data_IF_805130734726
#
_entry.id   IF_805130734726
#
_cell.length_a   1.000
_cell.length_b   1.000
_cell.length_c   1.000
_cell.angle_alpha   90.00
_cell.angle_beta   90.00
_cell.angle_gamma   90.00
#
_symmetry.space_group_name_H-M   'P 1'
#
loop_
_entity.id
_entity.type
_entity.pdbx_description
1 polymer ?
#
# COMPACT_ATOMS: atom_id res chain seq x y z
N UNK A 1 8.58 29.41 -0.64
CA UNK A 1 9.43 27.94 -1.04
C UNK A 1 10.25 29.33 -2.32
N UNK A 2 11.56 29.20 -2.12
CA UNK A 2 12.46 29.40 -2.82
C UNK A 2 12.50 28.84 -4.33
N UNK A 3 12.77 29.57 -5.61
CA UNK A 3 12.64 28.82 -7.07
C UNK A 3 13.77 27.17 -7.14
N UNK A 4 14.45 27.30 -5.74
CA UNK A 4 15.11 25.98 -5.94
C UNK A 4 14.84 25.05 -5.29
N UNK A 5 13.77 24.96 -4.71
CA UNK A 5 12.95 24.03 -3.98
C UNK A 5 12.69 23.33 -4.90
N UNK A 6 12.71 21.34 -4.42
CA UNK A 6 12.50 20.59 -5.06
C UNK A 6 10.96 20.28 -5.51
N UNK A 7 10.71 19.98 -6.67
CA UNK A 7 8.96 19.65 -6.98
C UNK A 7 8.17 18.73 -6.00
N UNK A 8 9.38 18.01 -5.58
CA UNK A 8 8.55 17.13 -4.70
C UNK A 8 8.00 17.25 -3.31
N UNK A 9 8.13 18.41 -2.92
CA UNK A 9 7.60 19.51 -1.94
C UNK A 9 5.94 19.86 -2.15
N UNK A 10 5.92 20.26 -3.60
CA UNK A 10 4.60 20.78 -3.85
C UNK A 10 3.76 19.59 -4.35
N UNK A 11 4.07 18.73 -4.82
CA UNK A 11 3.24 17.47 -4.84
C UNK A 11 2.74 16.63 -3.59
N UNK A 12 1.55 16.96 -3.87
CA UNK A 12 0.85 16.23 -2.18
C UNK A 12 1.03 14.84 -2.32
N UNK A 13 1.85 14.26 -1.29
CA UNK A 13 1.92 13.38 -0.94
C UNK A 13 1.72 12.55 0.57
N UNK A 14 0.94 11.50 1.22
CA UNK A 14 1.22 11.52 2.85
C UNK A 14 1.90 11.15 3.62
N UNK A 15 3.50 11.01 2.21
CA UNK A 15 4.60 10.78 2.66
C UNK A 15 5.55 11.70 2.27
N UNK A 16 6.76 11.89 3.23
CA UNK A 16 7.86 12.80 3.23
C UNK A 16 7.86 14.37 2.76
N UNK A 17 8.57 14.56 1.96
CA UNK A 17 8.87 15.96 1.51
C UNK A 17 6.83 16.00 0.81
N UNK A 18 6.51 15.34 0.39
CA UNK A 18 5.33 15.87 -0.08
C UNK A 18 4.27 16.31 1.12
N UNK A 19 4.13 15.93 2.39
CA UNK A 19 3.24 16.24 3.59
C UNK A 19 3.04 17.64 3.44
N UNK A 20 4.45 18.28 3.22
CA UNK A 20 4.29 20.04 3.60
C UNK A 20 3.01 20.65 2.61
N UNK A 21 3.02 20.08 1.47
CA UNK A 21 1.86 20.03 0.34
C UNK A 21 0.38 19.87 1.03
N UNK A 22 0.45 18.58 1.48
CA UNK A 22 -0.26 17.94 1.39
C UNK A 22 -0.74 18.85 3.14
N UNK A 23 0.01 18.48 4.27
CA UNK A 23 -0.51 19.52 5.30
C UNK A 23 -1.37 20.81 5.27
N UNK A 24 -0.51 21.69 4.21
CA UNK A 24 -0.92 22.94 4.47
C UNK A 24 -2.46 23.09 4.25
N UNK A 25 -2.79 22.26 2.63
CA UNK A 25 -4.08 22.26 2.45
C UNK A 25 -4.91 21.74 3.24
N UNK A 26 -4.41 20.77 3.81
CA UNK A 26 -5.68 20.10 5.00
C UNK A 26 -5.35 21.06 6.15
N UNK A 27 -4.66 22.45 6.67
CA UNK A 27 -4.67 22.73 7.68
C UNK A 27 -5.59 24.20 6.93
N UNK A 28 -5.27 24.82 6.13
CA UNK A 28 -5.68 25.53 5.55
C UNK A 28 -8.00 25.54 4.65
N UNK A 29 -7.99 24.38 4.67
CA UNK A 29 -9.48 23.76 5.04
C UNK A 29 -9.78 23.57 6.06
N UNK A 30 -8.92 23.15 7.06
CA UNK A 30 -9.26 22.65 8.17
C UNK A 30 -10.37 24.10 9.15
N UNK A 31 -9.17 24.81 8.56
CA UNK A 31 -9.22 26.43 9.75
C UNK A 31 -10.90 26.81 8.69
N UNK A 32 -11.01 26.90 7.84
CA UNK A 32 -12.10 27.09 6.85
C UNK A 32 -13.08 26.83 7.37
N UNK A 33 -13.49 25.25 7.45
CA UNK A 33 -14.73 24.42 8.28
C UNK A 33 -14.51 24.93 10.17
N UNK A 34 -13.35 24.96 10.57
CA UNK A 34 -13.65 25.69 12.19
C UNK A 34 -14.14 26.69 12.50
N UNK A 35 -13.89 27.99 11.50
CA UNK A 35 -14.37 28.92 11.28
C UNK A 35 -16.03 29.12 10.88
N UNK A 36 -16.32 28.38 9.69
CA UNK A 36 -17.66 28.21 9.73
C UNK A 36 -18.68 27.59 11.04
N UNK A 37 -18.24 26.68 11.98
CA UNK A 37 -18.62 26.21 12.87
C UNK A 37 -18.96 27.22 13.77
N UNK A 38 -17.85 27.58 13.89
CA UNK A 38 -18.42 29.27 14.75
C UNK A 38 -18.98 29.88 14.74
N UNK A 39 -19.54 30.41 13.55
CA UNK A 39 -19.96 31.09 12.44
C UNK A 39 -21.64 30.94 13.19
N UNK A 40 -21.97 29.37 12.95
CA UNK A 40 -23.41 28.86 12.94
C UNK A 40 -23.52 28.68 14.24
N UNK A 41 -22.69 28.58 15.20
CA UNK A 41 -22.92 28.71 16.88
C UNK A 41 -23.80 30.06 17.00
N UNK A 42 -22.73 30.93 16.46
CA UNK A 42 -23.19 32.66 16.85
C UNK A 42 -24.63 32.79 15.59
N UNK A 43 -24.96 32.74 14.80
CA UNK A 43 -25.56 32.55 13.89
C UNK A 43 -27.10 31.85 14.44
N UNK A 44 -26.98 30.89 15.35
CA UNK A 44 -27.76 29.84 15.46
C UNK A 44 -28.22 29.19 14.54
N UNK A 45 -27.41 28.94 13.39
CA UNK A 45 -27.93 28.37 12.64
C UNK A 45 -27.52 26.99 12.07
N UNK A 46 -28.10 25.78 11.84
CA UNK A 46 -27.63 24.58 12.11
C UNK A 46 -26.32 24.08 10.81
N UNK A 47 -25.00 24.05 11.49
CA UNK A 47 -23.85 23.26 10.88
C UNK A 47 -24.46 22.59 9.46
N UNK A 48 -25.04 21.58 9.56
CA UNK A 48 -25.01 20.40 8.96
C UNK A 48 -26.17 21.07 7.95
N UNK A 49 -26.67 21.94 7.49
CA UNK A 49 -27.88 22.51 6.96
C UNK A 49 -27.07 23.48 5.84
N UNK A 50 -25.78 23.52 5.82
CA UNK A 50 -24.53 24.35 5.12
C UNK A 50 -24.36 23.09 4.40
N UNK A 51 -23.99 23.58 2.91
CA UNK A 51 -24.08 22.83 1.85
C UNK A 51 -22.74 22.21 1.81
N UNK A 52 -22.07 21.41 1.25
CA UNK A 52 -20.98 20.20 1.33
C UNK A 52 -20.44 19.99 -0.11
N UNK A 53 -19.31 19.95 0.21
CA UNK A 53 -18.58 20.61 -1.38
C UNK A 53 -17.13 19.46 -1.05
N UNK A 54 -16.79 18.68 -1.81
CA UNK A 54 -15.74 18.23 -2.17
C UNK A 54 -14.60 18.85 -2.46
N UNK A 55 -13.39 18.23 -2.38
CA UNK A 55 -12.29 18.89 -2.32
C UNK A 55 -11.39 18.76 -4.26
N UNK A 56 -12.30 18.20 -4.76
CA UNK A 56 -12.29 17.97 -6.24
C UNK A 56 -13.53 18.91 -6.85
N UNK A 57 -13.87 19.35 -6.24
CA UNK A 57 -15.17 20.54 -6.93
C UNK A 57 -15.19 21.59 -6.63
N UNK A 58 -13.90 22.16 -5.56
CA UNK A 58 -13.91 23.37 -4.64
C UNK A 58 -13.35 24.26 -5.92
N UNK A 59 -14.46 25.80 -5.61
CA UNK A 59 -14.10 26.87 -6.23
C UNK A 59 -13.80 28.05 -5.51
N UNK A 60 -13.53 29.15 -5.89
CA UNK A 60 -13.23 30.07 -5.16
C UNK A 60 -14.43 31.00 -4.32
N UNK A 61 -15.60 30.80 -5.14
CA UNK A 61 -16.97 31.16 -4.47
C UNK A 61 -17.40 30.53 -3.08
N UNK A 62 -16.57 28.58 -3.11
CA UNK A 62 -16.52 27.93 -2.04
C UNK A 62 -15.76 28.22 -0.55
N UNK A 63 -14.75 29.29 -0.93
CA UNK A 63 -13.51 29.44 -0.26
C UNK A 63 -13.71 31.10 0.79
N UNK A 64 -13.36 31.19 1.57
CA UNK A 64 -13.58 32.16 2.17
C UNK A 64 -11.98 33.03 1.79
N UNK A 65 -12.98 33.79 1.09
CA UNK A 65 -11.66 34.80 0.69
C UNK A 65 -11.85 36.32 1.05
N UNK A 66 -11.13 37.22 1.10
CA UNK A 66 -11.14 38.71 1.48
C UNK A 66 -9.55 39.25 1.76
N UNK A 67 -9.69 40.62 1.15
CA UNK A 67 -8.20 41.14 1.25
C UNK A 67 -8.74 42.53 1.71
N UNK A 68 -7.57 42.12 3.15
CA UNK A 68 -7.19 43.47 4.05
C UNK A 68 -7.86 44.47 3.80
N UNK A 69 -6.86 45.11 2.97
CA UNK A 69 -7.20 47.08 2.67
C UNK A 69 -8.57 47.32 1.78
N UNK A 70 -9.09 46.28 0.80
CA UNK A 70 -9.44 46.37 -0.07
C UNK A 70 -11.52 46.41 0.72
N UNK A 71 -11.30 44.95 1.49
CA UNK A 71 -12.62 44.93 1.56
C UNK A 71 -12.82 45.15 3.30
N UNK A 72 -11.67 44.41 4.31
CA UNK A 72 -11.87 44.87 5.54
C UNK A 72 -12.00 46.49 5.61
N UNK A 73 -10.79 46.91 5.27
CA UNK A 73 -10.68 48.46 6.01
C UNK A 73 -11.72 49.07 5.77
N UNK A 74 -12.29 49.39 4.58
CA UNK A 74 -13.85 50.19 4.38
C UNK A 74 -14.64 50.20 5.23
N UNK A 75 -14.72 48.64 5.47
CA UNK A 75 -16.22 47.72 6.43
C UNK A 75 -15.88 48.98 8.23
N UNK A 76 -14.46 48.65 8.78
CA UNK A 76 -13.82 49.12 9.68
C UNK A 76 -13.72 50.61 10.02
N UNK A 77 -13.69 51.25 8.49
CA UNK A 77 -13.85 52.55 8.91
C UNK A 77 -15.48 53.10 8.80
N UNK A 78 -16.38 52.51 7.86
CA UNK A 78 -17.91 52.80 7.68
C UNK A 78 -18.29 52.44 9.29
N UNK A 79 -17.62 51.78 10.25
CA UNK A 79 -18.23 51.60 11.03
C UNK A 79 -17.76 52.12 12.52
N UNK A 80 -17.23 53.49 11.63
CA UNK A 80 -16.03 54.48 13.26
C UNK A 80 -17.32 55.27 13.13
N UNK A 81 -17.65 55.69 14.01
CA UNK A 81 -18.04 57.11 14.71
C UNK A 81 -17.45 58.04 15.95
N UNK A 82 -17.07 59.31 14.84
CA UNK A 82 -16.47 60.20 15.87
C UNK A 82 -17.35 61.05 16.26
N UNK A 83 -17.49 61.57 17.93
CA UNK A 83 -18.13 62.33 18.56
C UNK A 83 -16.99 62.82 19.05
N UNK A 84 -17.73 64.60 18.65
CA UNK A 84 -16.80 65.69 19.79
C UNK A 84 -17.69 66.01 20.92
N UNK A 85 -16.89 66.08 22.12
CA UNK A 85 -17.70 66.59 23.30
C UNK A 85 -17.05 68.22 23.64
N UNK A 86 -17.24 68.77 23.88
CA UNK A 86 -16.36 70.21 24.05
C UNK A 86 -16.20 69.82 25.84
N UNK A 87 -14.38 70.50 25.23
CA UNK A 87 -13.76 69.85 26.70
C UNK A 87 -13.26 68.95 26.87
N UNK A 88 -13.78 67.89 25.89
CA UNK A 88 -13.30 66.31 26.43
C UNK A 88 -12.35 65.69 25.33
N UNK A 89 -12.06 66.81 23.97
CA UNK A 89 -11.68 66.02 22.97
C UNK A 89 -12.50 65.10 21.94
N UNK A 90 -11.61 64.76 20.94
CA UNK A 90 -12.07 63.55 20.12
C UNK A 90 -12.48 61.97 20.59
N UNK A 91 -13.79 61.69 20.78
CA UNK A 91 -13.75 60.47 21.05
C UNK A 91 -14.09 59.52 19.67
N UNK A 92 -13.40 58.16 20.05
CA UNK A 92 -13.85 57.18 18.32
C UNK A 92 -14.62 55.88 19.08
N UNK A 93 -15.42 55.80 18.76
CA UNK A 93 -16.74 55.04 18.72
C UNK A 93 -16.45 53.77 17.86
N UNK A 94 -16.68 52.31 18.01
CA UNK A 94 -16.59 51.32 16.40
C UNK A 94 -18.07 50.41 17.18
N UNK A 95 -19.09 50.51 16.28
CA UNK A 95 -19.94 49.94 16.41
C UNK A 95 -19.70 48.20 15.70
N UNK A 96 -18.93 47.67 17.01
CA UNK A 96 -18.96 46.20 16.42
C UNK A 96 -19.94 45.05 16.25
N UNK A 97 -21.24 45.28 16.59
CA UNK A 97 -22.29 44.57 16.25
C UNK A 97 -23.05 44.77 14.51
N UNK A 98 -22.63 45.87 14.22
CA UNK A 98 -22.96 45.89 12.75
C UNK A 98 -21.62 45.36 11.95
N UNK A 99 -20.52 46.06 12.11
CA UNK A 99 -19.25 45.09 11.66
C UNK A 99 -19.50 43.99 11.66
N UNK A 100 -19.80 43.13 12.75
CA UNK A 100 -19.76 41.56 13.15
C UNK A 100 -21.09 41.11 12.02
N UNK A 101 -22.17 41.78 11.81
CA UNK A 101 -22.74 41.42 10.95
C UNK A 101 -23.02 41.55 9.27
N UNK A 102 -21.88 42.67 9.04
CA UNK A 102 -21.71 42.92 7.44
C UNK A 102 -20.23 41.77 7.17
N UNK A 103 -19.53 41.51 7.91
CA UNK A 103 -18.92 40.55 7.92
C UNK A 103 -19.24 39.05 7.38
N UNK A 104 -20.15 38.31 8.28
CA UNK A 104 -21.40 37.51 8.12
C UNK A 104 -21.80 37.65 6.62
N UNK A 105 -22.66 38.88 6.65
CA UNK A 105 -23.11 38.76 5.25
C UNK A 105 -22.23 38.81 3.73
N UNK A 106 -21.28 39.10 3.98
CA UNK A 106 -20.39 39.45 3.04
C UNK A 106 -19.54 37.85 2.59
N UNK A 107 -18.98 37.76 3.70
CA UNK A 107 -18.34 37.04 3.29
C UNK A 107 -18.60 35.14 3.83
N UNK A 108 -19.12 35.05 4.83
CA UNK A 108 -20.14 33.68 5.13
C UNK A 108 -21.07 33.10 4.66
N UNK A 109 -22.25 34.11 4.42
CA UNK A 109 -23.32 33.68 4.02
C UNK A 109 -23.50 32.89 2.98
N UNK A 110 -23.07 32.71 2.51
CA UNK A 110 -23.10 31.40 1.12
C UNK A 110 -21.97 29.83 0.97
N UNK A 111 -21.02 30.06 2.60
CA UNK A 111 -19.89 29.31 2.08
C UNK A 111 -20.45 27.90 2.52
N UNK A 112 -19.68 27.05 1.49
CA UNK A 112 -19.76 25.52 2.05
C UNK A 112 -18.65 24.90 2.84
N UNK A 113 -19.15 23.71 3.45
CA UNK A 113 -18.43 23.18 4.54
C UNK A 113 -17.60 22.06 3.37
N UNK A 114 -16.58 21.97 3.42
CA UNK A 114 -15.78 21.07 3.01
C UNK A 114 -15.19 19.81 3.74
N UNK A 115 -15.44 18.88 2.15
CA UNK A 115 -15.35 17.77 2.54
C UNK A 115 -14.01 16.87 2.25
N UNK A 116 -13.07 16.98 3.81
CA UNK A 116 -11.78 16.87 3.76
C UNK A 116 -11.50 14.98 3.70
N UNK A 117 -12.58 14.25 3.38
CA UNK A 117 -12.40 12.58 3.01
C UNK A 117 -11.56 12.20 1.71
N UNK A 118 -11.59 13.03 0.47
CA UNK A 118 -10.67 13.28 -1.07
C UNK A 118 -9.99 14.14 -1.36
N UNK A 119 -8.88 14.70 -0.77
CA UNK A 119 -7.59 14.87 -1.16
C UNK A 119 -6.85 14.30 -1.96
N UNK A 120 -7.18 14.86 -3.58
CA UNK A 120 -5.90 14.07 -4.31
C UNK A 120 -4.67 14.23 -3.74
N UNK A 121 -3.99 12.65 -3.75
CA UNK A 121 -2.60 12.79 -3.62
C UNK A 121 -2.05 11.96 -4.59
N UNK A 122 -0.52 11.94 -4.66
CA UNK A 122 -0.02 11.82 -5.49
C UNK A 122 0.85 10.25 -4.98
N UNK A 123 0.69 9.55 -5.34
CA UNK A 123 0.95 7.75 -5.03
C UNK A 123 2.29 7.41 -5.94
N UNK A 124 3.62 7.17 -5.35
CA UNK A 124 4.76 6.90 -6.42
C UNK A 124 4.31 5.85 -6.77
N UNK A 125 5.30 5.15 -7.71
CA UNK A 125 5.13 3.59 -8.20
C UNK A 125 5.74 2.46 -7.47
N UNK A 126 6.90 3.05 -6.55
CA UNK A 126 7.62 2.28 -5.85
C UNK A 126 6.69 2.33 -4.71
N UNK A 127 5.51 2.57 -4.23
CA UNK A 127 5.07 2.21 -3.71
C UNK A 127 3.76 1.23 -3.35
N UNK A 128 3.66 0.85 -4.84
CA UNK A 128 2.59 -0.13 -5.74
C UNK A 128 3.21 -1.27 -5.52
N UNK A 129 3.83 -2.00 -4.48
CA UNK A 129 4.39 -3.03 -4.17
C UNK A 129 3.13 -4.26 -4.27
N UNK A 130 3.89 -5.43 -4.94
CA UNK A 130 2.64 -6.79 -5.30
C UNK A 130 2.04 -7.18 -3.70
N UNK A 131 2.37 -7.17 -2.99
CA UNK A 131 1.64 -7.34 -1.80
C UNK A 131 0.22 -6.02 -1.54
N UNK A 132 0.39 -4.88 -2.03
CA UNK A 132 -0.52 -3.81 -2.00
C UNK A 132 -1.54 -4.30 -3.03
N UNK A 133 -0.91 -4.74 -4.28
CA UNK A 133 -1.89 -5.00 -5.61
C UNK A 133 -2.55 -5.62 -5.14
N UNK A 134 -2.31 -6.94 -4.53
CA UNK A 134 -3.17 -8.38 -4.13
C UNK A 134 -3.98 -8.09 -3.03
N UNK A 135 -3.76 -7.43 -1.61
CA UNK A 135 -4.62 -6.58 -1.21
C UNK A 135 -5.78 -6.75 -1.53
N UNK A 136 -5.68 -4.99 -2.87
CA UNK A 136 -7.27 -4.75 -3.26
C UNK A 136 -8.02 -5.69 -4.18
N UNK A 137 -6.55 -7.09 -4.78
CA UNK A 137 -7.05 -7.85 -5.66
C UNK A 137 -8.39 -8.98 -4.52
N UNK A 138 -7.72 -8.95 -2.83
CA UNK A 138 -8.44 -9.76 -2.05
C UNK A 138 -9.41 -9.24 -1.71
N UNK A 139 -10.14 -7.93 -2.03
CA UNK A 139 -10.92 -7.64 -1.15
C UNK A 139 -11.98 -7.11 -2.04
N UNK A 140 -11.81 -7.30 -3.10
CA UNK A 140 -12.65 -7.97 -4.15
C UNK A 140 -13.16 -8.80 -4.36
N UNK A 141 -12.02 -10.14 -5.20
CA UNK A 141 -12.27 -11.40 -4.98
C UNK A 141 -11.39 -12.24 -4.15
N UNK A 142 -12.05 -13.05 -3.27
CA UNK A 142 -11.55 -14.24 -2.38
C UNK A 142 -10.46 -14.91 -3.23
N UNK A 143 -9.39 -15.28 -2.74
CA UNK A 143 -8.54 -15.83 -3.27
C UNK A 143 -8.10 -17.04 -2.89
N UNK A 144 -7.95 -18.53 -3.46
CA UNK A 144 -7.94 -19.84 -3.20
C UNK A 144 -6.73 -20.18 -3.43
N UNK A 145 -5.75 -21.10 -2.59
CA UNK A 145 -4.91 -21.69 -2.82
C UNK A 145 -5.32 -22.93 -3.44
N UNK A 146 -4.31 -23.23 -5.01
CA UNK A 146 -4.79 -24.13 -6.13
C UNK A 146 -4.19 -25.93 -4.67
N UNK A 147 -4.98 -26.66 -5.30
CA UNK A 147 -4.46 -27.78 -4.94
C UNK A 147 -3.11 -28.22 -5.00
N UNK A 148 -2.29 -28.82 -4.21
CA UNK A 148 -1.12 -29.23 -4.13
C UNK A 148 -0.60 -30.26 -5.33
N UNK A 149 -1.55 -31.09 -5.85
CA UNK A 149 -1.32 -32.11 -7.08
C UNK A 149 -1.65 -31.01 -8.29
N UNK A 150 -2.20 -29.98 -8.37
CA UNK A 150 -2.48 -29.60 -9.46
C UNK A 150 -0.95 -28.10 -9.78
N UNK A 151 -0.60 -28.32 -8.76
CA UNK A 151 0.52 -26.73 -8.18
C UNK A 151 1.26 -27.81 -8.65
N UNK A 152 1.75 -29.31 -8.57
CA UNK A 152 2.66 -29.91 -9.23
C UNK A 152 2.85 -29.85 -10.49
N UNK A 153 2.23 -30.24 -10.97
CA UNK A 153 1.56 -30.57 -12.42
C UNK A 153 1.94 -29.42 -13.34
N UNK A 154 1.34 -27.82 -12.85
CA UNK A 154 1.80 -26.54 -12.92
C UNK A 154 3.32 -26.62 -13.63
N UNK A 155 3.81 -26.65 -12.13
CA UNK A 155 5.50 -26.54 -11.76
C UNK A 155 6.44 -27.69 -12.73
N UNK A 156 5.70 -28.86 -13.09
CA UNK A 156 6.12 -30.10 -14.07
C UNK A 156 6.31 -28.97 -15.73
N UNK A 157 5.04 -28.50 -16.34
CA UNK A 157 4.82 -27.90 -16.76
C UNK A 157 5.62 -26.77 -17.27
N UNK A 158 5.88 -25.69 -15.98
CA UNK A 158 6.38 -24.99 -15.93
C UNK A 158 8.35 -25.19 -16.65
N UNK A 159 8.75 -25.88 -15.47
CA UNK A 159 9.70 -26.31 -16.18
C UNK A 159 10.42 -26.60 -17.45
N UNK A 160 9.78 -27.07 -18.14
CA UNK A 160 9.45 -27.39 -19.49
C UNK A 160 9.57 -26.32 -20.72
N UNK A 161 9.49 -25.07 -19.78
CA UNK A 161 9.59 -23.75 -20.68
C UNK A 161 10.15 -22.75 -20.95
N UNK A 162 10.73 -21.95 -21.63
CA UNK A 162 11.53 -21.15 -21.82
C UNK A 162 11.46 -20.20 -20.82
N UNK A 163 12.58 -19.32 -20.81
CA UNK A 163 12.69 -18.14 -19.64
C UNK A 163 12.09 -17.21 -20.21
N UNK A 164 11.58 -16.71 -21.53
CA UNK A 164 11.36 -15.35 -21.69
C UNK A 164 9.67 -15.91 -21.50
N UNK A 165 9.58 -16.81 -21.92
CA UNK A 165 7.60 -17.42 -21.99
C UNK A 165 6.69 -17.25 -20.55
N UNK A 166 8.00 -17.57 -19.47
CA UNK A 166 7.62 -17.64 -18.36
C UNK A 166 7.40 -15.97 -17.87
N UNK A 167 8.38 -15.16 -18.19
CA UNK A 167 8.17 -13.59 -17.66
C UNK A 167 6.63 -13.10 -18.46
N UNK A 168 6.90 -13.44 -19.86
CA UNK A 168 5.71 -12.94 -20.40
C UNK A 168 4.41 -13.43 -20.29
N UNK A 169 4.42 -14.54 -19.15
CA UNK A 169 3.40 -15.16 -18.64
C UNK A 169 2.50 -14.20 -17.42
N UNK A 170 3.50 -13.85 -16.83
CA UNK A 170 3.55 -13.01 -15.49
C UNK A 170 3.26 -11.41 -15.80
N UNK A 171 4.21 -11.30 -16.98
CA UNK A 171 2.92 -9.61 -17.52
C UNK A 171 1.58 -9.59 -17.88
N UNK A 172 1.53 -11.01 -18.88
CA UNK A 172 -0.05 -11.14 -18.95
C UNK A 172 -0.99 -10.75 -17.35
N UNK A 173 -0.27 -11.62 -16.74
CA UNK A 173 -1.00 -12.17 -15.30
C UNK A 173 -0.99 -10.91 -14.70
N UNK A 174 -0.12 -10.01 -14.86
CA UNK A 174 0.14 -8.32 -13.90
C UNK A 174 -0.93 -7.65 -14.76
N UNK A 175 -1.02 -7.81 -15.98
CA UNK A 175 -2.22 -6.94 -16.60
C UNK A 175 -3.75 -7.68 -15.95
N UNK A 176 -3.45 -8.78 -15.80
CA UNK A 176 -5.25 -9.33 -15.90
C UNK A 176 -5.35 -9.04 -14.25
N UNK A 177 -4.53 -8.91 -13.17
CA UNK A 177 -4.51 -8.82 -11.93
C UNK A 177 -5.04 -7.09 -11.78
N UNK A 178 -4.44 -6.40 -12.79
CA UNK A 178 -4.54 -5.17 -12.61
C UNK A 178 -6.37 -4.67 -13.13
N UNK A 179 -6.47 -5.37 -14.13
CA UNK A 179 -8.37 -5.17 -14.58
C UNK A 179 -9.08 -5.72 -13.40
N UNK A 180 -8.66 -7.21 -12.86
CA UNK A 180 -9.48 -7.61 -11.48
C UNK A 180 -9.71 -6.82 -10.39
N UNK A 181 -8.87 -6.10 -9.91
CA UNK A 181 -8.90 -5.06 -8.60
C UNK A 181 -9.53 -4.06 -9.15
N UNK A 182 -9.75 -3.48 -10.34
CA UNK A 182 -10.30 -2.38 -10.85
C UNK A 182 -11.61 -2.83 -11.05
N UNK A 183 -12.20 -3.65 -12.07
CA UNK A 183 -13.88 -4.12 -12.30
C UNK A 183 -14.53 -5.25 -11.36
N UNK A 184 -13.69 -6.14 -10.51
CA UNK A 184 -13.77 -7.12 -9.87
C UNK A 184 -14.25 -8.36 -10.98
N UNK A 185 -14.33 -9.58 -10.83
CA UNK A 185 -14.73 -11.07 -11.49
C UNK A 185 -15.33 -11.91 -10.47
N UNK A 186 -15.62 -12.66 -11.39
CA UNK A 186 -16.43 -13.62 -10.46
C UNK A 186 -15.46 -14.82 -10.13
N UNK A 187 -15.72 -14.96 -8.73
CA UNK A 187 -14.36 -15.90 -8.43
C UNK A 187 -14.19 -17.07 -9.60
N UNK A 188 -15.26 -17.86 -9.43
CA UNK A 188 -15.43 -19.32 -10.30
C UNK A 188 -15.19 -19.04 -11.56
N UNK A 189 -15.36 -18.09 -12.34
CA UNK A 189 -15.44 -17.71 -13.78
C UNK A 189 -13.77 -18.55 -14.42
N UNK A 190 -13.60 -19.27 -15.42
CA UNK A 190 -12.17 -19.49 -15.65
C UNK A 190 -11.08 -18.29 -16.15
N UNK A 191 -10.25 -18.68 -15.86
CA UNK A 191 -9.29 -17.41 -15.88
C UNK A 191 -8.73 -17.43 -17.26
N UNK A 192 -8.85 -18.19 -17.76
CA UNK A 192 -8.54 -18.27 -19.24
C UNK A 192 -9.55 -17.73 -20.18
N UNK A 193 -10.96 -17.91 -19.71
CA UNK A 193 -12.33 -17.30 -20.69
C UNK A 193 -11.86 -15.22 -20.45
N UNK A 194 -11.55 -15.09 -19.26
CA UNK A 194 -11.81 -13.70 -18.73
C UNK A 194 -10.22 -12.83 -19.59
N UNK A 195 -8.83 -13.60 -19.38
CA UNK A 195 -7.90 -13.09 -20.42
C UNK A 195 -8.40 -12.96 -21.96
N UNK A 196 -8.72 -14.05 -22.80
CA UNK A 196 -8.98 -14.44 -24.32
C UNK A 196 -10.29 -13.69 -24.53
N UNK A 197 -11.50 -13.36 -23.44
CA UNK A 197 -13.08 -13.07 -24.56
C UNK A 197 -12.67 -11.61 -23.66
N UNK A 198 -12.00 -11.32 -22.32
CA UNK A 198 -12.41 -9.83 -21.85
C UNK A 198 -11.34 -8.99 -22.29
N UNK A 199 -9.92 -9.84 -22.03
CA UNK A 199 -8.78 -8.92 -22.37
C UNK A 199 -8.39 -8.99 -23.71
N UNK A 200 -8.97 -9.89 -24.06
CA UNK A 200 -8.27 -9.81 -25.80
C UNK A 200 -6.80 -10.01 -25.82
N UNK A 201 -6.14 -10.76 -24.77
CA UNK A 201 -5.09 -11.63 -24.86
C UNK A 201 -4.80 -12.62 -25.76
N UNK A 202 -4.43 -12.55 -27.02
CA UNK A 202 -4.33 -13.85 -28.12
C UNK A 202 -2.87 -14.59 -27.02
N UNK A 203 -3.25 -15.53 -26.66
CA UNK A 203 -2.21 -16.37 -25.83
C UNK A 203 -2.17 -16.38 -24.11
N UNK A 204 -3.41 -16.86 -23.86
CA UNK A 204 -3.34 -16.16 -22.32
C UNK A 204 -2.54 -16.37 -21.61
N UNK A 205 -1.94 -18.20 -21.59
CA UNK A 205 -1.18 -18.70 -20.42
C UNK A 205 -0.37 -19.54 -21.05
N UNK A 206 1.11 -19.76 -20.70
CA UNK A 206 2.10 -20.69 -20.80
C UNK A 206 2.01 -22.00 -21.01
N UNK A 207 1.52 -22.48 -19.41
CA UNK A 207 0.74 -23.95 -19.09
C UNK A 207 -0.32 -24.21 -19.54
N UNK A 208 -0.74 -25.31 -20.22
CA UNK A 208 -1.89 -25.43 -21.34
C UNK A 208 -2.91 -26.04 -19.69
N UNK A 209 -2.66 -26.61 -18.42
CA UNK A 209 -3.20 -27.57 -17.17
C UNK A 209 -3.43 -26.21 -16.40
N UNK A 210 -2.54 -25.38 -16.43
CA UNK A 210 -3.00 -23.91 -15.59
C UNK A 210 -4.50 -22.85 -16.63
N UNK A 211 -4.11 -23.05 -17.77
CA UNK A 211 -5.63 -22.47 -18.50
C UNK A 211 -6.49 -23.37 -18.75
N UNK A 212 -6.78 -24.57 -18.43
CA UNK A 212 -8.04 -25.57 -18.22
C UNK A 212 -8.47 -25.60 -16.71
N UNK A 213 -7.55 -25.43 -15.68
CA UNK A 213 -7.84 -25.80 -14.27
C UNK A 213 -7.95 -24.96 -13.44
N UNK A 214 -7.18 -23.51 -13.66
CA UNK A 214 -7.33 -21.66 -13.08
C UNK A 214 -8.58 -21.47 -13.11
N UNK A 215 -8.92 -20.83 -12.26
CA UNK A 215 -10.47 -19.46 -12.10
C UNK A 215 -9.74 -18.24 -11.73
N UNK A 216 -10.57 -17.49 -11.69
CA UNK A 216 -10.24 -16.10 -11.41
C UNK A 216 -9.68 -16.50 -9.83
N UNK A 217 -10.15 -17.05 -8.79
CA UNK A 217 -10.02 -17.19 -7.86
C UNK A 217 -8.67 -17.96 -6.94
N UNK A 218 -8.08 -18.31 -8.47
CA UNK A 218 -6.22 -18.56 -8.28
C UNK A 218 -5.40 -18.13 -8.80
N UNK A 219 -5.74 -17.08 -9.24
CA UNK A 219 -4.57 -16.02 -10.24
C UNK A 219 -3.41 -15.27 -9.18
N UNK A 220 -3.57 -15.16 -7.85
CA UNK A 220 -2.77 -14.75 -6.76
C UNK A 220 -1.81 -15.58 -6.78
N UNK A 221 -2.26 -16.73 -6.79
CA UNK A 221 -1.74 -18.26 -6.34
C UNK A 221 -0.67 -19.02 -7.56
N UNK A 222 -1.35 -18.76 -8.81
CA UNK A 222 -0.47 -18.74 -10.07
C UNK A 222 0.73 -17.40 -10.15
N UNK A 223 0.40 -16.45 -10.07
CA UNK A 223 1.28 -15.46 -10.15
C UNK A 223 2.58 -15.52 -8.96
N UNK A 224 2.04 -16.01 -7.93
CA UNK A 224 3.23 -16.01 -7.24
C UNK A 224 4.11 -17.36 -7.36
N UNK A 225 3.33 -18.06 -7.94
CA UNK A 225 3.90 -19.77 -8.21
C UNK A 225 4.85 -19.27 -9.33
N UNK A 226 4.57 -18.63 -10.72
CA UNK A 226 5.39 -18.29 -11.55
C UNK A 226 6.45 -17.34 -11.11
N UNK A 227 6.27 -16.65 -10.39
CA UNK A 227 7.34 -15.61 -9.65
C UNK A 227 8.58 -16.37 -8.98
N UNK A 228 8.14 -17.54 -8.29
CA UNK A 228 8.94 -18.33 -7.91
C UNK A 228 9.96 -18.87 -8.30
N UNK A 229 9.76 -19.90 -9.26
CA UNK A 229 10.44 -20.28 -10.35
C UNK A 229 11.11 -19.76 -11.30
N UNK A 230 10.59 -18.08 -11.67
CA UNK A 230 11.80 -17.12 -12.17
C UNK A 230 12.77 -16.66 -11.29
N UNK A 231 12.29 -16.73 -9.93
CA UNK A 231 13.35 -16.57 -8.96
C UNK A 231 14.68 -17.63 -8.99
N UNK A 232 13.88 -18.62 -8.95
CA UNK A 232 14.79 -20.22 -9.05
C UNK A 232 15.49 -20.36 -10.05
N UNK A 233 15.02 -19.45 -11.18
CA UNK A 233 16.22 -20.21 -12.80
C UNK A 233 17.04 -19.08 -12.42
N UNK A 234 16.80 -17.88 -11.90
CA UNK A 234 17.37 -16.42 -12.07
C UNK A 234 19.06 -16.66 -11.34
N UNK A 235 18.43 -17.02 -9.89
CA UNK A 235 19.81 -18.35 -8.73
C UNK A 235 19.91 -18.84 -9.78
N UNK A 236 19.90 -19.87 -10.13
CA UNK A 236 20.87 -20.95 -10.83
C UNK A 236 21.52 -20.46 -11.96
N UNK A 237 20.86 -19.32 -12.76
CA UNK A 237 21.84 -18.47 -13.80
C UNK A 237 22.98 -17.35 -13.10
N UNK A 238 22.99 -17.52 -11.48
CA UNK A 238 23.73 -16.45 -10.87
C UNK A 238 23.21 -14.87 -11.22
N UNK A 239 22.37 -14.95 -11.29
CA UNK A 239 21.42 -13.65 -11.93
C UNK A 239 20.51 -12.80 -10.10
N UNK A 240 20.70 -11.70 -10.47
CA UNK A 240 20.03 -11.36 -9.20
C UNK A 240 18.32 -11.51 -9.14
N UNK A 241 17.58 -12.13 -8.03
CA UNK A 241 16.56 -13.14 -8.30
C UNK A 241 15.68 -12.44 -8.04
N UNK A 242 15.74 -11.07 -7.32
CA UNK A 242 14.70 -9.79 -6.73
C UNK A 242 15.30 -8.58 -6.88
N UNK A 243 14.88 -8.61 -8.28
CA UNK A 243 14.81 -7.48 -9.19
C UNK A 243 13.93 -6.08 -8.41
N UNK A 244 12.85 -6.59 -8.05
CA UNK A 244 11.41 -5.48 -7.64
C UNK A 244 11.36 -5.65 -5.59
N UNK A 245 12.33 -6.50 -5.08
CA UNK A 245 12.42 -5.98 -3.69
C UNK A 245 13.39 -4.81 -3.29
N UNK A 246 12.80 -4.17 -2.61
CA UNK A 246 13.46 -3.63 -1.66
C UNK A 246 15.03 -3.80 -0.94
N UNK A 247 16.08 -2.93 -1.50
CA UNK A 247 17.45 -3.90 -1.26
C UNK A 247 17.45 -3.78 0.40
N UNK A 248 16.90 -3.14 1.77
CA UNK A 248 16.75 -2.88 2.63
C UNK A 248 16.45 -4.54 2.98
N UNK A 249 15.70 -5.28 2.24
CA UNK A 249 15.90 -6.89 2.47
C UNK A 249 16.73 -8.00 1.93
N UNK A 250 17.58 -7.18 1.54
CA UNK A 250 18.44 -8.02 0.71
C UNK A 250 20.10 -7.74 1.86
N UNK A 251 20.02 -8.03 3.07
CA UNK A 251 21.11 -7.59 3.64
C UNK A 251 21.45 -9.18 4.05
N UNK A 252 22.65 -9.62 4.62
CA UNK A 252 23.57 -10.61 4.42
C UNK A 252 23.30 -10.52 5.83
N UNK A 253 22.90 -11.99 6.40
CA UNK A 253 23.12 -12.67 7.97
C UNK A 253 25.07 -12.82 8.16
N UNK A 254 24.94 -12.42 9.44
CA UNK A 254 25.90 -12.99 10.62
C UNK A 254 26.19 -14.23 10.40
N UNK A 255 27.39 -14.75 10.19
CA UNK A 255 28.15 -15.62 10.13
C UNK A 255 27.24 -17.08 11.34
N UNK A 256 27.02 -16.54 12.65
CA UNK A 256 26.31 -17.18 13.67
C UNK A 256 24.90 -17.51 13.42
N UNK A 257 24.80 -16.63 12.73
CA UNK A 257 22.88 -16.35 12.03
C UNK A 257 22.77 -17.65 10.55
N UNK A 258 23.74 -17.58 10.01
CA UNK A 258 23.87 -18.78 8.96
C UNK A 258 24.36 -20.07 9.76
N UNK A 259 25.38 -20.69 10.88
CA UNK A 259 25.43 -21.66 11.48
C UNK A 259 24.00 -22.22 11.71
N UNK A 260 23.24 -21.43 12.60
CA UNK A 260 22.54 -22.23 13.32
C UNK A 260 21.08 -21.74 12.38
N UNK A 261 20.93 -21.51 10.98
CA UNK A 261 20.11 -21.77 9.86
C UNK A 261 20.36 -22.75 9.03
N UNK A 262 21.77 -23.39 9.16
CA UNK A 262 22.15 -24.24 8.65
C UNK A 262 21.84 -25.57 9.14
N UNK A 263 21.77 -25.61 10.43
CA UNK A 263 21.61 -26.69 11.43
C UNK A 263 20.16 -26.55 11.56
N UNK A 264 18.85 -25.87 11.42
CA UNK A 264 17.84 -26.04 11.36
C UNK A 264 17.35 -26.72 10.12
N UNK A 265 18.19 -25.84 9.04
CA UNK A 265 17.61 -26.34 7.53
C UNK A 265 18.02 -28.05 6.96
N UNK A 266 19.06 -28.18 7.58
CA UNK A 266 19.59 -29.92 7.51
C UNK A 266 18.86 -30.92 8.37
N UNK A 267 18.40 -30.56 9.09
CA UNK A 267 17.01 -31.60 9.59
C UNK A 267 15.87 -31.93 8.99
N UNK A 268 15.60 -30.85 7.70
CA UNK A 268 14.66 -31.15 6.77
C UNK A 268 14.71 -31.86 5.82
N UNK A 269 13.65 -32.55 5.06
CA UNK A 269 13.88 -33.47 4.48
C UNK A 269 13.40 -32.22 2.85
N UNK A 270 13.52 -33.43 1.33
CA UNK A 270 13.72 -32.16 0.12
C UNK A 270 12.36 -31.83 0.05
N UNK A 271 11.20 -32.26 0.18
CA UNK A 271 9.95 -32.28 0.29
C UNK A 271 9.36 -30.68 1.21
N UNK A 272 10.25 -30.58 2.26
CA UNK A 272 9.92 -30.12 3.12
C UNK A 272 10.78 -28.49 3.16
N UNK A 273 11.74 -28.40 2.61
CA UNK A 273 12.48 -27.84 2.19
C UNK A 273 11.69 -26.97 0.57
N UNK A 274 11.03 -27.14 -0.29
CA UNK A 274 10.71 -27.13 -1.13
C UNK A 274 9.17 -26.55 -0.97
N UNK A 275 8.62 -26.93 -0.10
CA UNK A 275 7.22 -26.35 1.36
C UNK A 275 7.59 -24.97 1.53
N UNK A 276 8.83 -25.11 2.17
CA UNK A 276 9.43 -23.86 2.84
C UNK A 276 10.07 -23.00 2.67
N UNK A 277 10.35 -23.31 0.87
CA UNK A 277 11.00 -22.02 0.42
C UNK A 277 9.81 -21.19 -0.69
N UNK A 278 8.73 -22.24 -0.79
CA UNK A 278 7.36 -21.12 -1.02
C UNK A 278 6.93 -20.36 -0.25
N UNK A 279 6.84 -21.25 0.87
CA UNK A 279 6.19 -20.04 1.94
C UNK A 279 7.19 -19.12 2.38
N UNK A 280 8.22 -19.10 2.30
CA UNK A 280 9.17 -17.38 2.77
C UNK A 280 9.16 -16.79 1.33
N UNK A 281 9.07 -17.27 0.12
CA UNK A 281 8.71 -16.58 -0.71
C UNK A 281 7.31 -15.83 -0.97
N UNK A 282 6.88 -16.81 -0.83
CA UNK A 282 5.04 -16.03 -0.71
C UNK A 282 4.83 -14.85 0.83
N UNK A 283 5.56 -15.18 1.68
CA UNK A 283 5.98 -14.39 2.66
C UNK A 283 6.59 -13.14 2.60
N UNK A 284 7.36 -13.37 2.02
CA UNK A 284 8.67 -11.87 1.28
C UNK A 284 7.76 -10.52 0.80
N UNK A 285 6.59 -11.47 -0.29
CA UNK A 285 6.08 -11.15 -1.48
C UNK A 285 4.72 -10.53 -1.20
N UNK A 286 4.02 -11.12 -0.17
CA UNK A 286 2.45 -11.13 -0.02
C UNK A 286 2.75 -9.98 1.79
N UNK A 287 3.62 -10.23 2.25
CA UNK A 287 3.73 -9.69 3.92
C UNK A 287 5.01 -8.83 3.92
N UNK A 288 5.85 -9.16 4.01
CA UNK A 288 7.47 -8.48 4.10
C UNK A 288 7.65 -6.98 2.84
N UNK A 289 7.41 -7.09 1.60
CA UNK A 289 7.44 -6.03 1.34
C UNK A 289 5.91 -5.44 0.55
N UNK A 290 5.79 -4.64 1.54
CA UNK A 290 4.64 -3.64 2.28
C UNK A 290 5.74 -2.32 2.26
N UNK A 291 5.11 -1.34 1.32
CA UNK A 291 5.73 -0.28 1.41
C UNK A 291 5.32 0.47 3.37
N UNK A 292 6.30 1.39 3.64
CA UNK A 292 5.79 1.65 5.36
C UNK A 292 4.39 2.69 4.96
N UNK A 293 3.11 2.41 5.22
CA UNK A 293 2.27 3.16 5.62
C UNK A 293 2.26 4.73 5.84
N UNK A 294 2.96 4.92 7.34
CA UNK A 294 3.34 6.12 7.78
C UNK A 294 4.81 5.82 8.91
N UNK A 295 4.79 7.34 9.85
CA UNK A 295 5.94 7.30 10.77
C UNK A 295 5.72 6.11 12.26
N UNK A 296 4.40 6.44 12.35
CA UNK A 296 3.56 4.77 13.05
C UNK A 296 3.35 3.46 12.56
N UNK A 297 4.29 2.89 11.23
CA UNK A 297 3.65 1.70 10.45
C UNK A 297 4.96 0.96 10.96
N UNK A 298 4.94 -0.32 10.87
CA UNK A 298 6.01 -0.78 12.03
C UNK A 298 7.07 -1.57 10.86
N UNK A 299 8.27 -0.73 11.07
CA UNK A 299 9.34 -0.95 9.85
C UNK A 299 9.54 -2.53 9.78
N UNK A 300 8.93 -3.41 8.84
CA UNK A 300 9.12 -4.65 9.12
C UNK A 300 10.20 -5.09 8.45
N UNK A 301 11.69 -4.26 8.10
CA UNK A 301 12.99 -4.83 7.97
C UNK A 301 13.57 -4.52 9.58
N UNK A 302 12.73 -4.59 9.75
CA UNK A 302 13.74 -4.31 11.52
C UNK A 302 12.70 -5.66 12.69
N UNK A 303 11.68 -6.12 12.11
CA UNK A 303 10.80 -6.93 12.58
C UNK A 303 12.05 -8.75 12.66
N UNK A 304 11.45 -9.24 13.53
CA UNK A 304 12.29 -10.73 13.49
C UNK A 304 11.47 -11.12 12.20
N UNK A 305 12.31 -12.11 11.85
CA UNK A 305 11.68 -13.18 11.02
C UNK A 305 10.40 -13.83 10.88
N UNK A 306 11.11 -14.50 12.54
CA UNK A 306 9.89 -15.19 13.08
C UNK A 306 8.44 -15.04 13.49
N UNK A 307 8.18 -13.30 13.48
CA UNK A 307 7.45 -12.74 13.74
C UNK A 307 6.50 -12.32 13.10
N UNK A 308 7.24 -12.28 11.85
CA UNK A 308 6.53 -12.10 10.20
C UNK A 308 6.05 -13.19 9.53
N UNK A 309 6.69 -15.21 10.10
CA UNK A 309 5.98 -15.98 9.61
C UNK A 309 5.18 -16.16 10.39
N UNK A 310 4.91 -15.85 11.66
CA UNK A 310 3.88 -16.16 12.83
C UNK A 310 2.78 -15.24 12.51
N UNK A 311 3.30 -14.10 11.75
CA UNK A 311 2.25 -13.04 11.24
C UNK A 311 1.17 -13.52 9.92
N UNK A 312 1.94 -14.47 9.18
CA UNK A 312 1.59 -14.81 7.62
C UNK A 312 0.76 -16.04 8.13
N UNK A 313 1.12 -16.73 9.64
CA UNK A 313 0.38 -17.82 9.47
C UNK A 313 -0.69 -18.12 10.10
N UNK A 314 -1.25 -16.69 10.83
CA UNK A 314 -2.32 -16.22 11.84
C UNK A 314 -3.35 -15.88 10.59
N UNK A 315 -2.96 -14.35 9.94
CA UNK A 315 -3.63 -14.21 8.74
C UNK A 315 -3.27 -14.77 7.46
N UNK A 316 -3.90 -15.34 6.68
CA UNK A 316 -2.91 -16.19 5.81
C UNK A 316 -4.16 -15.08 4.56
N UNK A 317 -3.13 -14.82 3.61
CA UNK A 317 -3.64 -14.50 2.24
C UNK A 317 -4.28 -14.87 1.39
N UNK A 318 -4.63 -16.34 1.85
CA UNK A 318 -5.84 -17.15 0.90
C UNK A 318 -6.71 -18.07 1.92
N UNK A 319 -8.13 -17.86 1.16
CA UNK A 319 -9.31 -18.10 2.34
C UNK A 319 -9.49 -19.79 2.34
N UNK A 320 -8.60 -20.76 1.87
CA UNK A 320 -8.81 -22.22 1.70
C UNK A 320 -7.61 -22.74 2.40
N UNK A 321 -6.90 -21.76 3.12
CA UNK A 321 -5.62 -23.09 3.41
C UNK A 321 -6.25 -23.99 4.39
N UNK A 322 -5.62 -25.01 4.32
CA UNK A 322 -5.05 -25.75 5.23
C UNK A 322 -4.41 -25.84 6.30
N UNK A 323 -5.17 -26.66 7.64
CA UNK A 323 -4.38 -26.74 8.92
C UNK A 323 -2.75 -26.57 8.37
N UNK A 324 -1.87 -25.69 9.17
CA UNK A 324 -0.84 -25.52 8.92
C UNK A 324 0.03 -26.76 9.30
N UNK A 325 0.96 -27.43 8.70
CA UNK A 325 1.44 -28.83 9.01
C UNK A 325 2.28 -28.87 10.41
N UNK A 326 2.22 -29.56 11.30
CA UNK A 326 2.78 -29.56 12.37
C UNK A 326 4.60 -29.34 12.50
N UNK A 327 4.92 -29.81 11.54
CA UNK A 327 6.63 -29.37 11.24
C UNK A 327 6.67 -27.84 10.82
N UNK A 328 5.57 -27.39 10.54
CA UNK A 328 6.18 -25.63 10.09
C UNK A 328 5.61 -25.28 11.58
N UNK A 329 4.98 -25.11 12.25
CA UNK A 329 4.99 -25.06 13.74
C UNK A 329 6.07 -25.39 14.69
N UNK A 330 6.85 -26.65 14.35
CA UNK A 330 8.30 -27.08 14.71
C UNK A 330 9.71 -26.26 14.53
N UNK A 331 9.24 -26.24 13.07
CA UNK A 331 10.36 -25.15 12.23
C UNK A 331 10.20 -23.36 12.71
N UNK A 332 9.07 -22.71 13.10
CA UNK A 332 8.72 -21.31 13.53
C UNK A 332 9.49 -21.70 14.99
N UNK A 333 9.15 -22.74 15.87
CA UNK A 333 9.32 -22.57 17.24
C UNK A 333 10.92 -22.74 17.13
N UNK A 334 11.58 -23.02 16.26
CA UNK A 334 13.15 -23.34 16.10
C UNK A 334 13.60 -22.29 15.80
N UNK A 335 13.16 -21.42 15.23
CA UNK A 335 13.63 -19.79 14.53
C UNK A 335 14.20 -19.43 15.88
N UNK A 336 14.97 -19.00 16.04
CA UNK A 336 15.57 -17.73 17.61
C UNK A 336 14.79 -16.51 17.67
N UNK A 337 14.22 -16.54 18.98
CA UNK A 337 13.28 -15.22 19.29
C UNK A 337 14.22 -14.02 19.62
N UNK A 338 15.47 -14.27 20.32
CA UNK A 338 15.88 -13.34 21.20
C UNK A 338 17.41 -13.38 20.72
N UNK A 339 18.61 -12.85 20.59
CA UNK A 339 19.76 -13.02 20.73
C UNK A 339 21.01 -12.06 19.55
N UNK A 340 22.08 -12.50 19.44
CA UNK A 340 22.79 -12.35 17.94
C UNK A 340 22.06 -13.30 17.33
N UNK A 341 21.88 -14.23 17.43
CA UNK A 341 21.43 -15.11 16.31
C UNK A 341 20.08 -15.01 15.90
N UNK A 342 19.29 -13.78 16.23
CA UNK A 342 17.98 -13.27 15.87
C UNK A 342 17.98 -13.07 14.58
N UNK A 343 17.26 -13.36 13.14
CA UNK A 343 17.06 -13.43 12.31
C UNK A 343 16.18 -12.29 12.25
N UNK A 344 16.47 -11.29 11.33
CA UNK A 344 15.27 -10.08 10.84
C UNK A 344 14.81 -10.19 9.52
N UNK A 345 13.41 -9.38 8.93
CA UNK A 345 13.37 -9.79 8.07
C UNK A 345 14.11 -9.10 6.99
N UNK A 346 14.94 -8.24 7.15
CA UNK A 346 16.01 -7.91 6.66
C UNK A 346 17.14 -8.61 6.21
N UNK A 347 17.08 -10.02 6.22
CA UNK A 347 17.94 -11.21 6.20
C UNK A 347 17.43 -12.31 5.09
N UNK A 348 15.47 -11.62 4.97
CA UNK A 348 14.91 -12.72 4.48
C UNK A 348 15.06 -12.86 3.10
N UNK A 349 15.31 -12.27 2.11
CA UNK A 349 16.20 -12.82 0.64
C UNK A 349 17.17 -13.41 0.74
N UNK A 350 18.31 -13.42 1.43
CA UNK A 350 19.30 -13.99 1.64
C UNK A 350 19.19 -15.89 2.53
N UNK A 351 17.64 -15.63 3.75
CA UNK A 351 17.58 -16.89 4.26
C UNK A 351 16.97 -17.66 3.04
N UNK A 352 15.92 -17.23 1.99
CA UNK A 352 15.72 -17.66 0.67
C UNK A 352 16.47 -18.36 -0.07
N UNK A 353 17.64 -17.85 -0.29
CA UNK A 353 18.66 -18.22 -1.00
C UNK A 353 19.39 -19.20 -0.67
N UNK A 354 19.73 -19.22 0.73
CA UNK A 354 20.43 -20.59 1.63
C UNK A 354 19.38 -21.77 1.84
N UNK A 355 17.94 -21.73 1.48
CA UNK A 355 17.40 -22.72 1.60
C UNK A 355 16.92 -22.96 0.03
N UNK A 356 17.75 -21.97 -1.24
CA UNK A 356 17.25 -22.63 -2.35
C UNK A 356 18.74 -23.98 -2.84
N UNK A 357 19.79 -23.10 -2.20
CA UNK A 357 20.86 -24.09 -2.21
C UNK A 357 21.14 -24.94 -1.51
N UNK A 358 20.92 -25.06 -0.30
CA UNK A 358 20.48 -26.35 0.33
C UNK A 358 19.67 -27.37 -0.21
N UNK A 359 18.12 -26.80 -1.15
CA UNK A 359 17.58 -28.28 -1.35
C UNK A 359 17.88 -28.03 -2.90
N UNK A 360 18.85 -27.48 -3.48
CA UNK A 360 19.69 -27.76 -4.42
C UNK A 360 20.76 -29.22 -4.73
N UNK A 361 21.65 -28.86 -3.29
CA UNK A 361 22.37 -29.58 -2.97
C UNK A 361 22.16 -31.00 -2.72
N UNK A 362 20.95 -31.02 -1.83
CA UNK A 362 20.10 -32.34 -1.52
C UNK A 362 19.68 -32.95 -2.47
N UNK A 363 19.18 -32.21 -3.71
CA UNK A 363 18.46 -32.81 -4.77
C UNK A 363 19.66 -33.28 -5.42
N UNK A 364 20.21 -32.89 -5.86
CA UNK A 364 21.64 -33.65 -6.24
C UNK A 364 22.74 -34.70 -5.83
N UNK A 365 22.75 -34.78 -4.43
CA UNK A 365 22.72 -35.77 -3.98
C UNK A 365 21.90 -37.25 -4.00
N UNK A 366 20.48 -36.57 -4.28
CA UNK A 366 19.47 -38.10 -4.48
C UNK A 366 19.43 -38.34 -5.69
N UNK A 367 19.99 -37.77 -6.79
CA UNK A 367 20.21 -38.14 -8.25
C UNK A 367 21.44 -39.02 -8.65
#
# INVERSE_FOLDING_TARGET
MEERTPIAYVLPSERDTGLCSYALLFFLLEKQNLFLQKYCQQSKTKYDSLPKVNVKDLSAAHLISYHPDRDLLPMVLANCTYSFEVGQGTKVEYNFTNLERQLMDRFLFTKSVILLKEIDTVVYRSETTNAVVFIHLRDRIKQERISASLLSQIQTDLIQKTFPEVCDSIDKLDIAISFMKSVGCDPESPLSDFMINILKIDESLVSQKAQQSCKCKHIQCLWVTLALEKTKRLENNNKESFDNISSAFKQKPSEEQNDTLYEILDILQVEQLESLSQMIFDCILLTIDMPQKDEESVDMSKVGLKEAVESYLYDPPYANEALTPDWIQRFVTALPKDGESRLLCCHSVETWITINEIFTDKKDQML
#
